data_IF_311452831130
#
_entry.id   IF_311452831130
#
_cell.length_a   1.000
_cell.length_b   1.000
_cell.length_c   1.000
_cell.angle_alpha   90.00
_cell.angle_beta   90.00
_cell.angle_gamma   90.00
#
_symmetry.space_group_name_H-M   'P 1'
#
loop_
_entity.id
_entity.type
_entity.pdbx_description
1 polymer ?
#
# COMPACT_ATOMS: atom_id res chain seq x y z
N UNK A 1 9.19 25.96 -6.74
CA UNK A 1 8.31 25.62 -5.81
C UNK A 1 7.44 24.25 -6.79
N UNK A 2 8.22 23.35 -6.48
CA UNK A 2 7.74 21.93 -7.13
C UNK A 2 7.02 21.21 -5.98
N UNK A 3 6.23 21.36 -4.85
CA UNK A 3 5.60 20.40 -3.88
C UNK A 3 4.53 19.50 -4.78
N UNK A 4 4.09 19.98 -5.90
CA UNK A 4 2.96 19.29 -6.08
C UNK A 4 3.00 17.76 -7.03
N UNK A 5 4.05 17.78 -7.26
CA UNK A 5 4.55 16.12 -7.90
C UNK A 5 4.27 14.96 -7.50
N UNK A 6 4.49 15.22 -6.39
CA UNK A 6 4.41 13.97 -5.29
C UNK A 6 2.96 13.96 -4.65
N UNK A 7 1.90 14.99 -4.66
CA UNK A 7 0.83 14.85 -3.92
C UNK A 7 -0.08 13.88 -5.35
N UNK A 8 0.47 13.99 -6.97
CA UNK A 8 -0.46 13.13 -7.23
C UNK A 8 -0.30 11.52 -7.40
N UNK A 9 0.92 11.70 -6.91
CA UNK A 9 1.52 9.86 -7.09
C UNK A 9 0.57 9.21 -5.88
N UNK A 10 0.67 10.19 -4.47
CA UNK A 10 -0.30 9.52 -3.77
C UNK A 10 -1.56 8.57 -3.66
N UNK A 11 -2.41 9.66 -4.53
CA UNK A 11 -3.47 9.70 -4.89
C UNK A 11 -4.30 8.66 -5.78
N UNK A 12 -3.61 7.18 -6.04
CA UNK A 12 -3.95 6.40 -6.94
C UNK A 12 -4.94 5.42 -6.21
N UNK A 13 -4.25 5.72 -5.18
CA UNK A 13 -4.48 3.58 -4.58
C UNK A 13 -5.02 4.19 -3.06
N UNK A 14 -4.72 5.11 -2.44
CA UNK A 14 -4.98 5.39 -0.84
C UNK A 14 -6.74 5.76 -1.05
N UNK A 15 -7.36 5.82 -2.22
CA UNK A 15 -8.92 6.05 -2.52
C UNK A 15 -9.35 4.83 -2.06
N UNK A 16 -9.00 3.94 -2.16
CA UNK A 16 -9.50 2.33 -1.71
C UNK A 16 -9.79 2.41 -0.18
N UNK A 17 -8.76 2.75 0.79
CA UNK A 17 -9.07 2.95 1.89
C UNK A 17 -10.14 4.00 2.37
N UNK A 18 -11.30 3.48 3.34
CA UNK A 18 -12.11 3.77 3.56
C UNK A 18 -12.21 4.55 4.97
N UNK A 19 -11.99 3.29 5.97
CA UNK A 19 -11.85 3.72 6.91
C UNK A 19 -10.17 3.70 7.94
N UNK A 20 -9.71 5.03 8.49
CA UNK A 20 -8.34 5.32 8.56
C UNK A 20 -7.93 5.48 10.17
N UNK A 21 -9.35 5.49 10.99
CA UNK A 21 -9.53 5.64 12.57
C UNK A 21 -9.52 4.54 12.85
N UNK A 22 -10.54 3.73 13.08
CA UNK A 22 -11.09 2.37 13.43
C UNK A 22 -10.03 1.07 12.88
N UNK A 23 -9.88 -0.17 13.69
CA UNK A 23 -9.31 -1.29 13.23
C UNK A 23 -10.09 -1.84 12.31
N UNK A 24 -10.06 -2.91 11.44
CA UNK A 24 -11.28 -3.89 11.43
C UNK A 24 -11.64 -4.81 12.09
N UNK A 25 -10.65 -5.60 13.37
CA UNK A 25 -10.33 -6.08 13.93
C UNK A 25 -10.09 -5.50 15.57
N UNK A 26 -10.77 -5.98 16.60
CA UNK A 26 -10.31 -5.72 17.78
C UNK A 26 -11.67 -5.58 18.88
N UNK A 27 -11.17 -4.69 20.10
CA UNK A 27 -12.29 -4.08 20.94
C UNK A 27 -11.65 -2.70 21.81
N UNK A 28 -12.68 -1.69 22.46
CA UNK A 28 -12.46 -0.56 22.79
C UNK A 28 -12.30 0.74 22.05
N UNK A 29 -11.66 1.86 22.23
CA UNK A 29 -11.91 2.68 21.37
C UNK A 29 -10.98 2.38 19.89
N UNK A 30 -11.38 2.61 18.91
CA UNK A 30 -11.29 2.30 17.65
C UNK A 30 -10.86 1.23 17.38
N UNK A 31 -11.25 0.03 18.37
CA UNK A 31 -10.91 -1.31 18.18
C UNK A 31 -9.53 -1.68 18.59
N UNK A 32 -9.15 -0.77 18.88
CA UNK A 32 -7.75 -0.45 19.12
C UNK A 32 -6.94 -0.80 20.62
N UNK A 33 -8.18 -1.27 21.91
CA UNK A 33 -7.25 -1.54 22.79
C UNK A 33 -7.22 -2.92 23.67
N UNK A 34 -7.89 -4.16 22.74
CA UNK A 34 -7.74 -5.53 22.24
C UNK A 34 -7.77 -5.73 21.21
N UNK A 35 -6.52 -6.70 20.78
CA UNK A 35 -6.37 -7.18 19.34
C UNK A 35 -7.27 -7.93 18.65
N UNK A 36 -7.13 -8.62 17.58
CA UNK A 36 -8.19 -9.48 17.32
C UNK A 36 -8.40 -11.23 18.19
N UNK A 37 -9.19 -11.39 18.93
CA UNK A 37 -9.60 -12.66 19.85
C UNK A 37 -10.32 -13.48 18.65
N UNK A 38 -11.04 -13.98 17.85
CA UNK A 38 -11.39 -14.62 17.00
C UNK A 38 -11.98 -13.91 15.29
N UNK A 39 -11.58 -14.65 14.33
CA UNK A 39 -12.24 -13.85 13.17
C UNK A 39 -13.40 -13.30 12.97
N UNK A 40 -14.45 -13.94 13.56
CA UNK A 40 -15.76 -13.34 13.44
C UNK A 40 -16.08 -11.59 14.13
N UNK A 41 -15.09 -11.61 14.74
CA UNK A 41 -14.74 -9.72 15.53
C UNK A 41 -14.18 -9.24 14.11
N UNK A 42 -14.00 -9.62 12.84
CA UNK A 42 -13.41 -9.11 12.02
C UNK A 42 -14.43 -8.44 10.99
N UNK A 43 -14.11 -7.20 10.65
CA UNK A 43 -14.90 -6.49 10.00
C UNK A 43 -15.22 -7.09 8.06
N UNK A 44 -16.24 -7.06 7.86
CA UNK A 44 -16.85 -7.35 6.73
C UNK A 44 -15.65 -7.14 5.14
N UNK A 45 -15.48 -5.78 5.63
CA UNK A 45 -14.23 -5.64 4.09
C UNK A 45 -13.02 -5.12 4.61
N UNK A 46 -11.86 -5.61 4.98
CA UNK A 46 -10.90 -5.85 5.78
C UNK A 46 -10.19 -4.74 4.49
N UNK A 47 -10.02 -4.87 3.44
CA UNK A 47 -9.24 -4.20 2.46
C UNK A 47 -9.89 -3.01 1.80
N UNK A 48 -10.59 -2.41 3.17
CA UNK A 48 -11.21 -0.79 3.12
C UNK A 48 -10.38 0.04 4.34
N UNK A 49 -10.21 -0.68 5.06
CA UNK A 49 -9.17 -0.01 6.75
C UNK A 49 -7.74 -0.34 6.47
N UNK A 50 -7.06 1.17 6.76
CA UNK A 50 -6.00 0.73 7.34
C UNK A 50 -5.84 0.02 8.25
N UNK A 51 -5.88 -0.37 9.51
CA UNK A 51 -5.19 -0.96 10.54
C UNK A 51 -6.59 -2.43 10.57
N UNK A 52 -5.62 -3.26 10.50
CA UNK A 52 -5.89 -4.87 11.14
C UNK A 52 -6.66 -5.03 12.29
N UNK A 53 -6.00 -4.97 12.94
CA UNK A 53 -5.74 -5.01 14.97
C UNK A 53 -4.63 -4.19 15.35
N UNK A 54 -4.42 -3.90 16.57
CA UNK A 54 -3.72 -3.21 17.44
C UNK A 54 -2.10 -3.04 16.46
N UNK A 55 -2.22 -1.31 15.91
CA UNK A 55 -1.15 -1.39 15.71
C UNK A 55 -0.86 -2.03 13.90
N UNK A 56 -1.30 -3.34 13.45
CA UNK A 56 -1.03 -3.86 12.52
C UNK A 56 -1.40 -3.05 11.81
N UNK A 57 -0.63 -3.24 10.31
CA UNK A 57 -1.44 -2.52 8.87
C UNK A 57 -2.69 -3.55 8.81
N UNK A 58 -3.24 -3.55 7.71
CA UNK A 58 -4.33 -4.56 6.66
C UNK A 58 -3.17 -4.98 6.04
N UNK A 59 -3.72 -6.64 5.41
CA UNK A 59 -2.89 -7.32 4.06
C UNK A 59 -2.63 -6.17 2.90
N UNK A 60 -4.00 -5.13 2.43
CA UNK A 60 -4.17 -4.47 1.57
C UNK A 60 -3.31 -3.44 1.59
N UNK A 61 -2.98 -2.78 2.93
CA UNK A 61 -1.68 -1.66 3.15
C UNK A 61 -0.43 -2.31 2.74
N UNK A 62 0.13 -3.56 3.60
CA UNK A 62 1.31 -4.12 3.51
C UNK A 62 1.32 -4.52 1.88
N UNK A 63 0.61 -4.46 1.12
CA UNK A 63 0.52 -5.15 -0.11
C UNK A 63 0.85 -3.44 -0.94
N UNK A 64 0.63 -2.50 -0.62
CA UNK A 64 0.64 -1.25 -1.43
C UNK A 64 2.39 -0.72 -0.58
N UNK A 65 2.48 -0.66 0.51
CA UNK A 65 3.98 -0.78 0.79
C UNK A 65 4.89 -1.28 0.21
N UNK A 66 4.66 -2.71 -0.08
CA UNK A 66 5.45 -3.20 -0.64
C UNK A 66 5.91 -3.27 -1.95
N UNK A 67 4.56 -2.96 -2.41
CA UNK A 67 4.63 -2.04 -4.37
C UNK A 67 5.49 -1.38 -4.36
N UNK A 68 5.18 -0.70 -3.17
CA UNK A 68 6.33 1.08 -3.23
C UNK A 68 8.04 0.86 -2.73
N UNK A 69 8.13 0.18 -2.05
CA UNK A 69 9.62 -0.60 -1.85
C UNK A 69 9.87 -1.27 -2.93
N UNK A 70 9.01 -2.00 -3.49
CA UNK A 70 9.88 -3.12 -3.88
C UNK A 70 9.27 -3.02 -5.85
N UNK A 71 8.38 -2.18 -6.11
CA UNK A 71 7.98 -1.89 -7.26
C UNK A 71 8.74 -2.22 -8.67
N UNK A 72 9.94 -1.06 -8.50
CA UNK A 72 11.20 -1.36 -9.32
C UNK A 72 11.92 -2.32 -9.74
N UNK A 73 12.07 -3.61 -8.59
CA UNK A 73 12.80 -4.58 -9.03
C UNK A 73 12.18 -5.51 -9.96
N UNK A 74 10.60 -5.75 -10.36
CA UNK A 74 10.15 -6.01 -11.02
C UNK A 74 10.47 -5.61 -12.78
N UNK A 75 11.40 -4.47 -12.64
CA UNK A 75 11.64 -4.51 -14.49
C UNK A 75 13.02 -4.70 -14.58
N UNK A 76 13.49 -5.71 -13.87
CA UNK A 76 14.45 -7.11 -14.45
C UNK A 76 14.17 -7.56 -15.66
N UNK A 77 14.77 -7.42 -16.80
CA UNK A 77 14.40 -8.14 -17.76
C UNK A 77 14.39 -9.35 -17.31
N UNK A 78 12.99 -10.31 -17.64
CA UNK A 78 12.93 -11.63 -17.48
C UNK A 78 14.12 -12.55 -18.16
N UNK A 79 14.95 -13.87 -17.47
CA UNK A 79 15.59 -14.11 -18.10
C UNK A 79 14.73 -14.86 -19.86
N UNK A 80 15.92 -14.97 -21.03
CA UNK A 80 14.98 -15.54 -21.96
C UNK A 80 14.46 -16.94 -21.69
N UNK A 81 13.03 -17.47 -22.05
CA UNK A 81 12.32 -18.12 -22.60
C UNK A 81 11.53 -18.54 -20.41
N UNK A 82 10.51 -18.11 -20.73
CA UNK A 82 9.03 -18.34 -20.11
C UNK A 82 8.06 -17.57 -20.34
N UNK A 83 6.98 -18.07 -21.59
CA UNK A 83 5.66 -17.74 -21.52
C UNK A 83 4.69 -17.50 -20.73
N UNK A 84 4.05 -16.41 -20.31
CA UNK A 84 2.84 -16.68 -19.51
C UNK A 84 2.97 -15.71 -18.22
N UNK A 85 2.28 -14.67 -18.64
CA UNK A 85 2.14 -13.47 -17.52
C UNK A 85 0.97 -12.54 -17.81
N UNK A 86 -0.16 -12.85 -17.09
CA UNK A 86 -1.38 -11.33 -17.36
C UNK A 86 -0.84 -9.76 -17.23
N UNK A 87 -0.87 -9.26 -18.56
CA UNK A 87 -0.45 -8.14 -18.66
C UNK A 87 -1.48 -7.04 -17.75
N UNK A 88 -1.08 -6.35 -16.26
CA UNK A 88 -1.25 -5.56 -15.92
C UNK A 88 -0.14 -4.54 -15.95
N UNK A 89 -0.11 -4.30 -16.57
CA UNK A 89 0.64 -2.19 -16.79
C UNK A 89 0.66 -1.64 -15.26
N UNK A 90 1.59 -2.50 -13.92
CA UNK A 90 2.24 -1.78 -13.10
C UNK A 90 2.83 -0.21 -13.59
N UNK A 91 2.06 0.67 -13.52
CA UNK A 91 2.55 1.55 -13.57
C UNK A 91 3.38 2.09 -12.38
N UNK A 92 4.64 2.19 -13.05
CA UNK A 92 5.50 2.68 -11.75
C UNK A 92 5.25 4.18 -11.36
N UNK A 93 4.06 4.01 -10.07
CA UNK A 93 3.96 5.38 -8.91
C UNK A 93 4.97 5.88 -8.58
N UNK A 94 6.42 5.55 -8.53
CA UNK A 94 7.43 6.20 -7.69
C UNK A 94 8.65 5.58 -8.47
N UNK A 95 9.12 6.37 -9.53
CA UNK A 95 10.46 5.81 -10.15
C UNK A 95 11.56 6.77 -8.63
N UNK A 96 12.37 5.95 -8.53
CA UNK A 96 12.97 6.68 -7.49
C UNK A 96 14.07 8.20 -8.28
N UNK A 97 13.62 9.04 -7.35
CA UNK A 97 14.34 10.38 -8.12
C UNK A 97 15.96 9.92 -8.08
N UNK A 98 16.59 10.39 -9.60
CA UNK A 98 18.05 10.19 -9.50
C UNK A 98 18.91 10.96 -8.81
N UNK A 99 20.06 10.83 -8.40
CA UNK A 99 20.93 12.16 -7.77
C UNK A 99 20.86 12.88 -8.29
N UNK A 100 20.32 12.82 -9.64
CA UNK A 100 20.67 14.41 -10.22
C UNK A 100 19.46 15.27 -9.95
N UNK A 101 18.21 14.42 -9.83
CA UNK A 101 17.34 15.63 -9.51
C UNK A 101 16.99 16.20 -8.48
N UNK A 102 17.81 15.41 -7.22
CA UNK A 102 17.88 15.77 -5.89
C UNK A 102 18.85 16.98 -6.15
N UNK A 103 20.05 16.96 -6.62
CA UNK A 103 20.95 17.93 -6.57
C UNK A 103 20.48 19.70 -7.00
N UNK A 104 19.28 19.08 -8.04
CA UNK A 104 19.11 21.00 -9.03
C UNK A 104 17.52 21.23 -8.48
N UNK A 105 17.16 20.77 -6.87
CA UNK A 105 15.90 21.37 -5.94
C UNK A 105 15.95 22.22 -5.85
#
# INVERSE_FOLDING_TARGET
>A
MPLFSCVSCVRGTINRLEETREACCGLGPFKATVGCLSKEMACGAPERHLWWDLYSPTEAVDALVANWSWGSLSSSPPPPDSGSGSGVMMMSICSPMSLQQLAYG
#
